data_IF_790217684392
#
_entry.id   IF_790217684392
#
_cell.length_a   1.000
_cell.length_b   1.000
_cell.length_c   1.000
_cell.angle_alpha   90.00
_cell.angle_beta   90.00
_cell.angle_gamma   90.00
#
_symmetry.space_group_name_H-M   'P 1'
#
loop_
_entity.id
_entity.type
_entity.pdbx_description
1 polymer ?
#
# COMPACT_ATOMS: atom_id res chain seq x y z
N UNK A 1 -1.97 -0.63 4.86
CA UNK A 1 -3.42 -0.90 4.20
C UNK A 1 -2.95 -1.48 3.44
N UNK A 2 -2.07 -1.38 2.32
CA UNK A 2 -2.15 -2.36 1.21
C UNK A 2 -2.91 -2.25 0.03
N UNK A 3 -3.57 -3.56 -0.56
CA UNK A 3 -4.97 -3.94 -0.69
C UNK A 3 -5.91 -3.98 -0.22
N UNK A 4 -6.61 -2.70 -0.11
CA UNK A 4 -8.12 -3.39 0.72
C UNK A 4 -9.02 -4.20 0.55
N UNK A 5 -8.92 -4.95 1.56
CA UNK A 5 -10.16 -6.25 1.43
C UNK A 5 -9.10 -7.10 0.80
N UNK A 6 -8.00 -7.31 0.13
CA UNK A 6 -7.68 -8.85 -0.29
C UNK A 6 -7.55 -9.96 0.68
N UNK A 7 -7.09 -9.63 2.69
CA UNK A 7 -6.85 -10.82 3.32
C UNK A 7 -8.22 -11.26 3.21
N UNK A 8 -9.33 -10.29 3.61
CA UNK A 8 -10.46 -10.59 3.48
C UNK A 8 -11.53 -11.37 2.36
N UNK A 9 -10.87 -11.32 1.19
CA UNK A 9 -11.11 -12.12 0.12
C UNK A 9 -10.63 -13.49 0.03
N UNK A 10 -9.17 -13.66 0.37
CA UNK A 10 -8.26 -14.82 0.37
C UNK A 10 -9.32 -15.28 1.24
N UNK A 11 -9.83 -15.07 2.66
CA UNK A 11 -9.75 -15.58 3.56
C UNK A 11 -11.18 -16.58 3.31
N UNK A 12 -12.18 -15.55 2.40
CA UNK A 12 -13.54 -16.14 2.29
C UNK A 12 -13.66 -17.56 1.07
N UNK A 13 -12.87 -17.14 0.08
CA UNK A 13 -12.68 -18.55 -0.45
C UNK A 13 -11.56 -19.38 -0.02
N UNK A 14 -10.66 -19.10 0.70
CA UNK A 14 -9.53 -20.03 1.14
C UNK A 14 -9.46 -20.49 2.69
N UNK A 15 -10.60 -20.46 3.35
CA UNK A 15 -10.40 -20.50 4.63
C UNK A 15 -9.46 -21.51 5.78
N UNK A 16 -8.83 -22.66 4.92
CA UNK A 16 -7.92 -23.41 4.95
C UNK A 16 -6.25 -22.71 5.60
N UNK A 17 -6.24 -21.54 5.00
CA UNK A 17 -4.91 -21.04 4.95
C UNK A 17 -4.62 -20.60 6.47
N UNK A 18 -5.49 -20.23 7.22
CA UNK A 18 -5.31 -19.44 8.75
C UNK A 18 -4.70 -21.37 9.91
N UNK A 19 -3.79 -21.07 10.35
CA UNK A 19 -3.47 -22.44 10.83
C UNK A 19 -2.86 -21.65 12.56
N UNK A 20 -2.69 -23.34 13.20
CA UNK A 20 -2.26 -23.05 14.49
C UNK A 20 -0.63 -22.13 14.41
N UNK A 21 -0.37 -22.00 15.63
CA UNK A 21 1.23 -21.19 15.60
C UNK A 21 2.06 -22.43 15.46
N UNK A 22 3.07 -21.90 14.49
CA UNK A 22 4.02 -23.14 14.07
C UNK A 22 5.24 -22.45 15.00
N UNK A 23 6.18 -23.71 14.59
CA UNK A 23 7.64 -22.99 15.46
C UNK A 23 8.41 -22.54 14.34
N UNK A 24 9.35 -21.41 14.68
CA UNK A 24 9.60 -20.40 13.68
C UNK A 24 11.33 -20.43 13.84
N UNK A 25 12.11 -20.66 12.84
CA UNK A 25 13.74 -19.97 13.16
C UNK A 25 14.25 -18.76 13.25
N UNK A 26 12.97 -17.85 12.84
CA UNK A 26 13.05 -16.52 12.88
C UNK A 26 11.26 -15.82 12.85
N UNK A 27 12.03 -14.64 13.76
CA UNK A 27 10.32 -13.96 13.36
C UNK A 27 10.95 -11.98 13.38
N UNK A 28 10.08 -11.73 12.53
CA UNK A 28 9.99 -10.19 12.17
C UNK A 28 9.02 -9.74 12.37
N UNK A 29 9.20 -8.04 12.86
CA UNK A 29 7.93 -7.73 13.47
C UNK A 29 8.19 -6.14 12.41
N UNK A 30 6.95 -6.20 11.77
CA UNK A 30 6.67 -4.59 11.71
C UNK A 30 6.29 -4.00 12.62
N UNK A 31 7.32 -3.04 12.80
CA UNK A 31 6.87 -2.27 14.32
C UNK A 31 5.63 -1.10 14.16
N UNK A 32 5.65 -0.43 12.91
CA UNK A 32 4.74 0.78 12.53
C UNK A 32 2.95 -0.37 12.63
N UNK A 33 3.05 -1.73 12.38
CA UNK A 33 1.71 -2.17 12.15
C UNK A 33 1.66 -2.73 13.88
N UNK A 34 2.45 -2.58 14.85
CA UNK A 34 2.41 -3.20 16.03
C UNK A 34 2.38 -1.70 16.71
N UNK A 35 2.79 -0.76 16.50
CA UNK A 35 2.33 0.46 17.33
C UNK A 35 0.97 0.83 17.48
N UNK A 36 0.18 0.79 16.10
CA UNK A 36 -1.05 0.86 15.74
C UNK A 36 -2.37 0.56 16.38
N UNK A 37 -1.73 -1.20 16.52
CA UNK A 37 -2.68 -2.35 17.19
C UNK A 37 -2.76 -1.95 18.08
N UNK A 38 -1.37 -1.42 19.20
CA UNK A 38 -1.54 -1.40 21.17
C UNK A 38 -1.19 -0.12 21.64
N UNK A 39 -1.10 1.09 20.38
CA UNK A 39 -1.20 2.51 21.29
C UNK A 39 -2.75 3.12 21.87
N UNK A 40 -2.51 3.05 23.16
CA UNK A 40 -3.30 4.25 23.61
C UNK A 40 -2.78 5.28 23.71
N UNK A 41 -3.59 6.23 23.50
CA UNK A 41 -3.26 7.64 23.69
C UNK A 41 -3.22 8.22 24.63
N UNK A 42 -3.43 7.70 25.44
CA UNK A 42 -2.90 8.15 27.77
C UNK A 42 -1.40 7.51 27.76
N UNK A 43 -1.31 6.56 27.56
CA UNK A 43 -0.05 6.03 27.45
C UNK A 43 0.64 5.60 26.35
N UNK A 44 1.42 6.19 25.52
CA UNK A 44 1.41 5.83 24.06
C UNK A 44 2.93 4.71 24.24
N UNK A 45 3.38 5.48 25.00
CA UNK A 45 4.93 4.59 24.69
C UNK A 45 5.22 3.28 25.59
N UNK A 46 4.54 3.06 26.82
CA UNK A 46 4.03 1.69 27.37
C UNK A 46 3.17 1.18 27.45
N UNK A 47 2.26 1.27 26.59
CA UNK A 47 1.22 0.15 25.95
C UNK A 47 1.61 -0.07 24.95
N UNK A 48 2.54 0.00 23.95
CA UNK A 48 3.27 0.04 22.91
C UNK A 48 4.91 -1.16 23.19
N UNK A 49 4.96 -0.69 24.37
CA UNK A 49 6.22 -1.48 25.04
C UNK A 49 5.51 -2.70 25.50
N UNK A 50 4.25 -2.64 26.33
CA UNK A 50 3.40 -3.52 26.73
C UNK A 50 2.86 -4.68 25.44
N UNK A 51 2.19 -4.21 24.52
CA UNK A 51 1.93 -5.38 23.35
C UNK A 51 3.12 -5.53 22.90
N UNK A 52 4.53 -5.19 22.88
CA UNK A 52 5.77 -5.69 21.89
C UNK A 52 5.91 -6.79 23.17
N UNK A 53 6.18 -6.91 24.37
CA UNK A 53 6.40 -7.88 25.26
C UNK A 53 5.29 -9.01 25.27
N UNK A 54 3.76 -9.02 24.85
CA UNK A 54 2.87 -9.77 24.65
C UNK A 54 3.48 -10.59 23.43
N UNK A 55 3.60 -9.76 22.42
CA UNK A 55 3.81 -10.73 21.19
C UNK A 55 4.82 -11.22 21.03
N UNK A 56 6.10 -10.77 21.66
CA UNK A 56 7.48 -11.54 21.87
C UNK A 56 6.75 -12.83 23.12
N UNK A 57 6.09 -12.96 23.74
CA UNK A 57 6.00 -14.19 24.76
C UNK A 57 4.73 -14.69 23.96
N UNK A 58 4.33 -14.30 22.75
CA UNK A 58 3.70 -15.44 21.79
C UNK A 58 4.16 -15.84 21.37
N UNK A 59 5.47 -15.63 20.45
CA UNK A 59 6.11 -16.27 19.71
C UNK A 59 7.91 -16.58 20.28
N UNK A 60 7.69 -17.99 21.51
CA UNK A 60 9.17 -17.96 22.00
C UNK A 60 10.24 -18.87 21.00
N UNK A 61 11.19 -17.29 21.01
CA UNK A 61 11.89 -17.92 20.03
C UNK A 61 13.62 -17.11 20.44
N UNK A 62 14.51 -17.18 20.40
CA UNK A 62 15.81 -16.68 21.25
C UNK A 62 15.50 -15.42 20.35
N UNK A 63 16.41 -14.11 21.24
CA UNK A 63 15.99 -13.12 20.83
C UNK A 63 17.09 -12.65 19.80
N UNK A 64 17.96 -12.87 19.93
CA UNK A 64 18.96 -12.48 18.52
C UNK A 64 18.72 -13.00 17.03
N UNK A 65 17.11 -14.03 17.29
CA UNK A 65 16.57 -14.79 16.24
C UNK A 65 15.01 -13.90 15.76
N UNK A 66 15.29 -12.27 16.21
CA UNK A 66 14.00 -11.68 16.62
C UNK A 66 14.37 -10.09 15.27
N UNK A 67 13.91 -9.84 15.02
CA UNK A 67 14.00 -8.32 14.02
C UNK A 67 12.83 -7.57 13.71
N UNK A 68 12.95 -6.13 14.54
CA UNK A 68 11.81 -5.19 14.48
C UNK A 68 12.67 -4.16 13.41
N UNK A 69 11.33 -3.95 12.63
CA UNK A 69 11.76 -3.06 11.62
C UNK A 69 10.63 -1.85 11.57
N UNK A 70 11.46 -0.43 11.72
CA UNK A 70 10.74 0.47 11.37
C UNK A 70 10.31 0.78 9.99
N UNK A 71 9.51 1.74 9.93
CA UNK A 71 9.67 2.35 8.42
C UNK A 71 10.38 3.55 8.86
N UNK A 72 11.29 4.48 7.66
CA UNK A 72 11.90 5.13 7.62
C UNK A 72 11.61 6.29 6.37
N UNK A 73 12.48 6.61 5.61
CA UNK A 73 12.42 7.37 4.90
C UNK A 73 12.01 6.22 3.25
N UNK A 74 10.60 7.07 3.00
CA UNK A 74 9.82 6.05 2.22
C UNK A 74 9.84 6.83 0.78
N UNK A 75 9.79 6.41 -0.34
CA UNK A 75 9.62 6.98 -1.89
C UNK A 75 8.48 7.72 -2.05
N UNK A 76 8.54 8.74 -3.08
CA UNK A 76 7.19 9.52 -2.99
C UNK A 76 5.83 9.25 -3.31
N UNK A 77 5.87 8.15 -3.97
CA UNK A 77 4.71 7.45 -4.19
C UNK A 77 4.11 7.26 -2.74
N UNK A 78 4.28 6.31 -1.63
CA UNK A 78 4.42 6.29 -0.68
C UNK A 78 4.09 7.58 0.37
N UNK A 79 4.70 8.74 0.44
CA UNK A 79 4.92 9.97 0.74
C UNK A 79 3.79 10.79 0.79
N UNK A 80 3.09 10.31 -0.74
CA UNK A 80 1.85 11.05 -0.92
C UNK A 80 0.40 10.28 -0.31
N UNK A 81 1.03 8.93 -0.31
CA UNK A 81 -0.26 8.10 0.45
C UNK A 81 -0.14 8.39 1.70
N UNK A 82 0.95 8.60 2.68
CA UNK A 82 0.93 8.80 3.95
C UNK A 82 0.41 10.43 4.06
N UNK A 83 0.80 11.65 3.19
CA UNK A 83 -0.01 12.72 3.12
C UNK A 83 -1.75 12.96 3.07
N UNK A 84 -2.14 12.34 2.80
CA UNK A 84 -3.47 12.13 2.16
C UNK A 84 -4.44 11.39 3.65
N UNK A 85 -3.35 10.86 4.45
CA UNK A 85 -3.69 9.76 5.61
C UNK A 85 -3.70 11.21 6.67
N UNK A 86 -2.51 11.96 6.87
CA UNK A 86 -2.14 12.61 7.75
C UNK A 86 -2.82 13.99 8.11
N UNK A 87 -3.48 14.00 6.48
CA UNK A 87 -4.19 15.40 6.79
C UNK A 87 -5.80 15.72 7.10
N UNK A 88 -6.04 14.27 7.37
CA UNK A 88 -7.17 14.40 7.57
C UNK A 88 -7.43 14.68 9.04
N UNK A 89 -8.49 15.03 9.55
CA UNK A 89 -9.00 15.40 10.90
C UNK A 89 -8.95 14.33 11.85
N UNK A 90 -8.19 14.43 13.03
CA UNK A 90 -8.46 13.27 13.94
C UNK A 90 -8.32 13.86 15.64
N UNK A 91 -9.27 13.79 16.27
CA UNK A 91 -9.75 14.10 17.53
C UNK A 91 -9.01 13.25 18.47
N UNK A 92 -7.97 12.47 18.32
CA UNK A 92 -7.77 11.89 19.12
C UNK A 92 -6.82 12.38 20.24
N UNK A 93 -6.59 11.98 21.57
CA UNK A 93 -5.56 12.61 22.82
C UNK A 93 -4.09 12.85 22.16
N UNK A 94 -3.49 11.73 21.72
CA UNK A 94 -2.62 11.47 21.29
C UNK A 94 -2.63 11.62 19.71
N UNK A 95 -1.87 12.79 19.03
CA UNK A 95 -1.55 12.92 17.53
C UNK A 95 -0.83 11.94 17.12
N UNK A 96 -1.63 11.09 16.28
CA UNK A 96 -0.73 9.87 16.04
C UNK A 96 0.07 9.81 14.79
N UNK A 97 0.00 10.99 14.31
CA UNK A 97 1.06 11.73 13.10
C UNK A 97 2.32 11.25 13.86
N UNK A 98 2.51 11.46 14.74
CA UNK A 98 3.91 11.36 15.29
C UNK A 98 4.57 10.16 15.38
N UNK A 99 3.88 9.48 14.94
CA UNK A 99 4.11 8.07 14.14
C UNK A 99 4.37 8.14 12.76
N UNK A 100 6.13 8.72 12.56
CA UNK A 100 6.78 9.60 11.15
C UNK A 100 8.15 9.56 11.87
N UNK A 101 8.95 8.84 10.79
CA UNK A 101 10.39 8.75 11.13
C UNK A 101 11.11 9.61 11.29
N UNK A 102 11.80 9.42 12.81
CA UNK A 102 12.44 10.03 13.25
C UNK A 102 12.01 11.90 14.20
N UNK A 103 10.42 11.28 14.61
CA UNK A 103 9.85 11.93 15.77
C UNK A 103 10.49 12.01 17.16
N UNK A 104 10.43 12.81 17.88
CA UNK A 104 10.73 12.04 19.32
C UNK A 104 10.15 11.12 19.94
N UNK A 105 8.68 10.97 19.69
CA UNK A 105 7.93 9.73 19.71
C UNK A 105 8.55 8.56 19.50
N UNK A 106 9.11 8.57 17.75
CA UNK A 106 9.59 7.24 17.73
C UNK A 106 11.09 7.04 18.29
N UNK A 107 11.69 8.29 18.25
CA UNK A 107 13.19 7.92 19.08
C UNK A 107 13.44 7.60 20.47
N UNK A 108 12.27 8.20 21.12
CA UNK A 108 11.76 7.54 22.52
C UNK A 108 11.90 6.07 22.21
N UNK A 109 10.83 5.27 21.46
CA UNK A 109 10.43 4.21 21.50
C UNK A 109 11.53 3.10 21.04
N UNK A 110 12.60 3.61 19.96
CA UNK A 110 13.56 2.86 19.75
C UNK A 110 14.51 2.81 20.79
N UNK A 111 14.90 3.86 21.44
CA UNK A 111 15.69 3.51 22.53
C UNK A 111 15.47 2.87 23.78
N UNK A 112 14.17 2.86 24.07
CA UNK A 112 13.26 2.30 25.06
C UNK A 112 13.79 0.74 24.50
N UNK A 113 13.53 0.08 23.35
CA UNK A 113 13.11 -1.36 22.89
C UNK A 113 14.85 -1.45 23.18
N UNK A 114 15.85 -0.79 22.38
CA UNK A 114 17.30 -1.38 22.45
C UNK A 114 17.56 -1.31 24.02
N UNK A 115 17.23 -0.59 25.05
CA UNK A 115 17.52 -0.60 26.35
C UNK A 115 17.04 -1.53 27.33
N UNK A 116 16.18 -2.38 26.38
CA UNK A 116 15.32 -4.12 27.41
C UNK A 116 15.55 -4.90 26.50
N UNK A 117 15.80 -4.68 25.44
CA UNK A 117 16.32 -5.66 24.14
C UNK A 117 17.44 -5.94 23.59
N UNK A 118 18.19 -5.62 24.29
CA UNK A 118 19.64 -5.76 23.58
C UNK A 118 19.65 -6.52 22.88
N UNK A 119 19.60 -7.85 22.56
CA UNK A 119 19.66 -9.08 21.46
C UNK A 119 19.14 -8.53 20.70
N UNK A 120 18.28 -7.72 20.56
CA UNK A 120 17.18 -8.16 19.38
C UNK A 120 17.55 -6.80 18.27
N UNK A 121 17.60 -7.60 16.77
CA UNK A 121 18.53 -6.50 15.71
C UNK A 121 16.98 -5.91 15.79
N UNK A 122 17.66 -4.52 15.46
CA UNK A 122 16.70 -3.13 15.16
C UNK A 122 16.59 -2.56 13.64
N UNK A 123 15.99 -2.29 12.80
CA UNK A 123 16.00 -1.22 11.78
C UNK A 123 15.64 0.07 12.34
N UNK A 124 15.84 1.14 12.30
CA UNK A 124 15.62 2.21 13.01
C UNK A 124 14.66 3.15 12.14
N UNK A 125 14.32 4.31 12.22
CA UNK A 125 13.60 5.00 11.49
C UNK A 125 14.91 6.25 10.45
N UNK A 126 15.62 6.24 11.00
CA UNK A 126 17.02 6.81 10.07
C UNK A 126 17.43 6.17 9.02
N UNK A 127 17.15 5.25 8.99
CA UNK A 127 17.40 3.59 8.21
C UNK A 127 16.42 3.88 6.45
N UNK A 128 16.69 4.19 5.58
CA UNK A 128 15.53 4.54 4.21
C UNK A 128 14.83 2.78 4.14
N UNK A 129 13.42 3.18 3.76
CA UNK A 129 12.44 1.70 3.70
C UNK A 129 11.47 2.37 4.07
N UNK A 130 10.61 1.29 3.80
CA UNK A 130 8.93 0.82 4.96
C UNK A 130 9.73 -0.64 5.62
N UNK A 131 8.92 -0.74 6.45
CA UNK A 131 9.54 -1.44 7.58
C UNK A 131 9.15 -3.30 6.84
N UNK A 132 7.95 -3.40 6.23
CA UNK A 132 8.13 -4.92 5.51
C UNK A 132 8.94 -5.09 4.65
N UNK A 133 9.56 -3.95 3.55
CA UNK A 133 10.42 -4.24 2.58
C UNK A 133 11.60 -4.44 3.56
N UNK A 134 11.77 -3.84 4.62
CA UNK A 134 12.84 -4.16 5.04
C UNK A 134 13.39 -5.20 6.20
N UNK A 135 12.10 -6.29 6.45
CA UNK A 135 12.32 -7.31 6.79
C UNK A 135 12.73 -8.73 5.70
N UNK A 136 11.81 -8.33 4.25
CA UNK A 136 12.21 -8.99 3.83
C UNK A 136 14.25 -8.74 2.88
N UNK A 137 14.30 -7.69 2.78
CA UNK A 137 16.02 -7.65 3.03
C UNK A 137 16.58 -7.61 3.72
N UNK A 138 16.40 -8.23 5.10
CA UNK A 138 16.83 -9.01 5.75
C UNK A 138 17.02 -10.45 6.11
N UNK A 139 15.82 -10.65 5.46
CA UNK A 139 15.61 -12.61 4.98
C UNK A 139 16.67 -12.52 4.12
N UNK A 140 16.91 -11.81 3.14
CA UNK A 140 17.84 -12.70 1.72
C UNK A 140 19.30 -12.56 2.16
N UNK A 141 19.73 -12.25 3.38
CA UNK A 141 21.25 -12.48 4.06
C UNK A 141 21.26 -13.27 5.05
N UNK A 142 19.95 -14.07 5.29
CA UNK A 142 19.87 -15.32 6.33
C UNK A 142 19.65 -16.71 5.29
N UNK A 143 19.75 -17.84 5.94
CA UNK A 143 19.41 -19.54 5.85
C UNK A 143 18.52 -19.63 7.53
N UNK A 144 17.02 -19.07 6.87
CA UNK A 144 15.71 -19.67 7.90
C UNK A 144 14.98 -20.45 6.65
N UNK A 145 14.57 -21.75 7.41
CA UNK A 145 13.56 -22.39 6.92
C UNK A 145 12.15 -21.81 7.41
N UNK A 146 11.65 -21.48 8.46
CA UNK A 146 10.37 -20.72 9.02
C UNK A 146 10.23 -19.54 9.05
N UNK A 147 9.72 -18.58 9.02
CA UNK A 147 9.43 -17.60 9.25
C UNK A 147 8.22 -17.17 9.97
N UNK A 148 8.41 -16.61 11.11
CA UNK A 148 6.85 -15.80 11.48
C UNK A 148 7.05 -14.11 11.30
N UNK A 149 6.02 -13.45 10.43
CA UNK A 149 5.76 -12.11 10.54
C UNK A 149 4.95 -11.54 11.20
N UNK A 150 5.17 -10.78 11.90
CA UNK A 150 3.88 -9.83 12.37
C UNK A 150 3.40 -8.67 11.48
N UNK A 151 2.96 -8.74 11.40
CA UNK A 151 2.29 -7.47 10.63
C UNK A 151 0.49 -7.45 9.43
N UNK A 152 -0.20 -6.28 9.63
CA UNK A 152 -1.44 -6.87 9.20
C UNK A 152 -1.86 -6.02 7.53
N UNK A 153 -0.78 -5.85 7.11
CA UNK A 153 -0.51 -4.78 5.72
C UNK A 153 -0.85 -6.39 4.56
N UNK A 154 -1.89 -5.52 3.84
CA UNK A 154 -1.92 -7.18 2.78
C UNK A 154 -0.63 -7.16 1.91
N UNK A 155 0.22 -5.88 1.59
CA UNK A 155 1.35 -6.14 0.97
C UNK A 155 2.28 -7.53 1.21
N UNK A 156 2.34 -7.53 2.41
CA UNK A 156 3.01 -8.65 3.57
C UNK A 156 2.86 -10.09 2.72
N UNK A 157 0.97 -10.04 1.84
CA UNK A 157 0.94 -10.85 1.63
C UNK A 157 1.65 -11.08 0.55
N UNK A 158 1.38 -10.81 -0.88
CA UNK A 158 2.09 -10.33 -1.67
C UNK A 158 3.60 -10.12 -1.62
N UNK A 159 4.55 -9.85 -0.74
CA UNK A 159 5.54 -10.12 -0.58
C UNK A 159 6.05 -11.36 -0.43
N UNK A 160 5.39 -11.94 0.85
CA UNK A 160 5.88 -13.27 1.19
C UNK A 160 5.65 -14.19 0.38
N UNK A 161 4.50 -14.01 -0.73
CA UNK A 161 4.12 -14.71 -2.12
C UNK A 161 5.38 -15.33 -2.97
N UNK A 162 5.91 -14.31 -2.69
CA UNK A 162 7.35 -14.32 -3.82
C UNK A 162 8.66 -15.13 -3.16
N UNK A 163 8.41 -15.65 -2.09
CA UNK A 163 9.73 -16.22 -0.96
C UNK A 163 9.58 -17.47 -1.41
N UNK A 164 10.35 -18.09 -1.25
CA UNK A 164 10.82 -19.76 -0.74
C UNK A 164 10.88 -19.96 0.69
N UNK A 165 11.05 -19.79 1.21
CA UNK A 165 10.59 -20.05 2.74
C UNK A 165 9.12 -20.06 2.76
N UNK A 166 9.19 -20.81 4.26
CA UNK A 166 8.15 -21.33 4.91
C UNK A 166 7.41 -19.88 5.71
N UNK A 167 6.77 -18.99 5.07
CA UNK A 167 6.35 -17.78 5.86
C UNK A 167 4.74 -18.29 6.37
N UNK A 168 4.72 -17.76 7.46
CA UNK A 168 3.59 -17.34 8.41
C UNK A 168 3.07 -16.05 8.81
N UNK A 169 2.00 -15.35 8.32
CA UNK A 169 1.63 -14.34 8.64
C UNK A 169 1.04 -13.96 10.22
N UNK A 170 1.13 -13.02 11.23
CA UNK A 170 0.64 -13.52 12.46
C UNK A 170 0.01 -12.30 12.39
N UNK A 171 -1.64 -12.80 12.76
CA UNK A 171 -2.41 -11.54 12.20
C UNK A 171 -3.47 -12.16 13.54
N UNK A 172 -5.01 -12.34 13.24
CA UNK A 172 -6.23 -13.14 13.87
C UNK A 172 -5.68 -14.59 13.67
N UNK A 173 -4.80 -15.57 14.24
CA UNK A 173 -3.91 -16.65 13.61
C UNK A 173 -3.02 -16.13 12.98
N UNK A 174 -2.42 -17.75 11.88
CA UNK A 174 -1.32 -17.27 11.86
C UNK A 174 -1.91 -17.96 9.90
N UNK A 175 -1.38 -16.86 9.15
CA UNK A 175 -1.67 -16.92 7.74
C UNK A 175 -0.56 -18.11 7.50
N UNK A 176 -0.99 -19.02 6.34
CA UNK A 176 -0.14 -19.90 6.07
C UNK A 176 0.35 -19.98 4.48
N UNK A 177 1.69 -19.08 4.23
CA UNK A 177 1.95 -18.63 2.75
C UNK A 177 1.97 -20.13 2.15
N UNK A 178 2.64 -21.00 1.98
CA UNK A 178 2.52 -21.94 1.91
C UNK A 178 1.25 -22.29 1.54
N UNK A 179 0.52 -22.91 2.30
CA UNK A 179 -0.78 -22.67 2.02
C UNK A 179 -1.84 -22.27 1.33
N UNK A 180 -1.82 -21.13 1.20
CA UNK A 180 -2.40 -20.43 -0.09
C UNK A 180 -1.49 -20.52 -1.16
N UNK A 181 -0.18 -20.67 -1.36
CA UNK A 181 0.51 -21.03 -2.99
C UNK A 181 -0.49 -22.39 -3.76
N UNK A 182 -0.48 -23.00 -2.63
CA UNK A 182 -1.21 -24.25 -3.22
C UNK A 182 -2.82 -24.55 -3.64
N UNK A 183 -3.70 -23.85 -2.91
CA UNK A 183 -4.90 -23.08 -2.88
C UNK A 183 -5.25 -22.28 -4.01
N UNK A 184 -4.16 -21.33 -4.46
CA UNK A 184 -4.47 -20.09 -5.98
C UNK A 184 -4.29 -21.17 -6.76
N UNK A 185 -5.62 -20.16 -7.71
CA UNK A 185 -5.69 -20.86 -8.89
C UNK A 185 -4.42 -20.56 -9.70
N UNK A 186 -3.37 -19.95 -9.39
CA UNK A 186 -2.72 -18.96 -10.47
C UNK A 186 -1.54 -19.11 -9.79
N UNK A 187 -0.44 -19.24 -10.36
CA UNK A 187 1.43 -18.78 -9.56
C UNK A 187 1.26 -17.87 -9.14
N UNK A 188 2.38 -17.69 -7.55
CA UNK A 188 2.85 -16.61 -7.06
C UNK A 188 2.84 -15.58 -7.71
N UNK A 189 4.03 -15.19 -8.73
CA UNK A 189 4.39 -14.06 -9.57
C UNK A 189 3.46 -13.71 -10.57
N UNK A 190 2.89 -14.87 -11.25
CA UNK A 190 1.37 -14.20 -11.81
C UNK A 190 -0.03 -13.84 -11.05
N UNK A 191 -0.08 -14.23 -9.71
CA UNK A 191 -0.89 -13.25 -8.64
C UNK A 191 -0.35 -11.84 -8.27
N UNK A 192 0.63 -11.63 -8.07
CA UNK A 192 1.48 -10.07 -8.27
C UNK A 192 1.33 -9.06 -9.20
N UNK A 193 1.39 -10.05 -10.38
CA UNK A 193 1.20 -9.38 -11.44
C UNK A 193 -0.11 -8.51 -11.36
N UNK A 194 -1.07 -10.00 -11.53
CA UNK A 194 -2.51 -9.81 -11.70
C UNK A 194 -3.26 -8.95 -10.54
N UNK A 195 -2.51 -8.90 -8.87
CA UNK A 195 -2.94 -8.12 -7.80
C UNK A 195 -2.49 -6.50 -8.49
N UNK A 196 -1.67 -6.38 -8.81
CA UNK A 196 -0.66 -4.74 -9.32
C UNK A 196 -1.97 -4.39 -10.19
N UNK A 197 -1.92 -5.23 -10.97
CA UNK A 197 -2.81 -4.62 -12.29
C UNK A 197 -4.58 -4.51 -12.20
N UNK A 198 -5.08 -5.28 -11.52
CA UNK A 198 -6.45 -5.14 -11.16
C UNK A 198 -6.87 -4.11 -10.09
N UNK A 199 -6.11 -4.60 -8.46
CA UNK A 199 -6.92 -4.47 -7.14
C UNK A 199 -6.36 -3.12 -6.48
N UNK A 200 -5.44 -2.54 -7.15
CA UNK A 200 -5.05 -1.46 -6.69
C UNK A 200 -3.89 -1.88 -5.60
N UNK A 201 -2.72 -0.61 -4.96
CA UNK A 201 -2.07 -0.84 -4.09
C UNK A 201 -2.30 0.75 -3.55
N UNK A 202 -1.10 1.13 -2.24
CA UNK A 202 -0.57 2.46 -2.12
C UNK A 202 -0.33 3.23 -3.04
N UNK A 203 0.20 2.46 -4.26
CA UNK A 203 1.04 3.31 -5.05
C UNK A 203 -0.10 4.19 -6.21
N UNK A 204 -1.02 3.11 -6.79
CA UNK A 204 -1.84 3.01 -7.69
C UNK A 204 -3.08 2.82 -7.47
N UNK A 205 -4.35 3.31 -8.14
CA UNK A 205 -5.58 3.19 -8.04
C UNK A 205 -5.84 1.53 -8.70
N UNK A 206 -6.53 1.09 -7.70
CA UNK A 206 -7.67 -0.24 -8.40
C UNK A 206 -8.43 0.05 -9.91
N UNK A 207 -8.27 -0.79 -11.10
CA UNK A 207 -9.27 -0.56 -11.82
C UNK A 207 -10.43 -0.77 -11.21
N UNK A 208 -11.54 0.34 -11.65
CA UNK A 208 -12.74 0.33 -11.12
C UNK A 208 -13.86 -0.96 -10.75
N UNK A 209 -13.81 -1.77 -12.24
CA UNK A 209 -14.42 -3.13 -12.37
C UNK A 209 -13.86 -4.39 -11.34
N UNK A 210 -12.34 -4.13 -11.08
CA UNK A 210 -12.19 -5.37 -9.97
C UNK A 210 -11.72 -4.51 -8.58
N UNK A 211 -12.81 -3.85 -7.88
CA UNK A 211 -13.22 -3.65 -7.19
C UNK A 211 -13.24 -4.36 -6.27
N UNK A 212 -12.34 -5.25 -5.16
CA UNK A 212 -12.44 -6.35 -4.27
C UNK A 212 -13.98 -6.17 -3.28
N UNK A 213 -14.23 -4.97 -2.75
CA UNK A 213 -15.88 -5.02 -2.02
C UNK A 213 -16.82 -5.26 -3.09
N UNK A 214 -16.48 -5.14 -4.63
CA UNK A 214 -17.83 -5.34 -5.65
C UNK A 214 -17.57 -6.76 -6.08
N UNK A 215 -16.86 -7.68 -5.45
CA UNK A 215 -17.04 -9.02 -6.03
C UNK A 215 -15.83 -8.97 -7.13
N UNK A 216 -14.89 -8.32 -7.10
CA UNK A 216 -13.78 -7.82 -8.03
C UNK A 216 -12.64 -8.94 -8.14
N UNK A 217 -12.61 -9.66 -6.74
CA UNK A 217 -11.41 -11.15 -6.69
C UNK A 217 -12.17 -12.05 -7.83
N UNK A 218 -13.69 -12.62 -7.41
CA UNK A 218 -14.79 -13.34 -8.15
C UNK A 218 -14.35 -13.16 -9.78
N UNK A 219 -14.42 -12.45 -10.35
CA UNK A 219 -14.27 -11.49 -11.39
C UNK A 219 -12.98 -11.36 -12.21
N UNK A 220 -11.87 -11.14 -11.44
CA UNK A 220 -10.55 -10.92 -11.59
C UNK A 220 -10.43 -12.68 -12.23
N UNK A 221 -10.46 -13.27 -11.64
CA UNK A 221 -10.07 -14.97 -11.73
C UNK A 221 -11.10 -15.74 -12.69
N UNK A 222 -12.45 -15.43 -12.77
CA UNK A 222 -12.78 -15.64 -13.93
C UNK A 222 -12.32 -15.21 -15.47
N UNK A 223 -12.46 -14.48 -15.28
CA UNK A 223 -12.21 -13.37 -16.65
C UNK A 223 -10.39 -13.76 -17.03
N UNK A 224 -9.69 -13.88 -15.88
CA UNK A 224 -8.54 -14.58 -15.92
C UNK A 224 -8.64 -16.12 -16.74
N UNK A 225 -9.52 -17.33 -15.97
CA UNK A 225 -9.40 -18.17 -16.63
C UNK A 225 -10.37 -18.35 -17.90
N UNK A 226 -11.19 -16.99 -18.51
CA UNK A 226 -11.57 -17.18 -19.88
C UNK A 226 -11.15 -16.32 -20.86
N UNK A 227 -10.18 -15.91 -20.57
CA UNK A 227 -8.68 -15.37 -21.95
C UNK A 227 -7.60 -16.61 -21.75
N UNK A 228 -7.87 -17.75 -21.22
CA UNK A 228 -6.85 -18.87 -21.64
C UNK A 228 -5.89 -18.83 -20.34
N UNK A 229 -6.04 -17.98 -19.05
CA UNK A 229 -4.57 -18.12 -18.14
C UNK A 229 -3.47 -17.53 -19.20
N UNK A 230 -3.74 -16.34 -19.55
CA UNK A 230 -2.20 -15.49 -20.43
C UNK A 230 -1.33 -15.13 -18.97
N UNK A 231 0.01 -15.32 -19.20
CA UNK A 231 1.25 -14.83 -18.80
C UNK A 231 1.16 -13.26 -18.51
N UNK A 232 0.73 -13.03 -17.51
CA UNK A 232 0.85 -11.56 -17.26
C UNK A 232 2.24 -10.84 -17.18
N UNK A 233 2.93 -12.22 -16.84
CA UNK A 233 4.46 -11.29 -16.88
C UNK A 233 5.18 -10.72 -17.81
N UNK A 234 4.22 -10.67 -18.90
CA UNK A 234 4.68 -10.10 -20.43
C UNK A 234 3.54 -9.39 -21.03
N UNK A 235 3.72 -8.52 -21.92
CA UNK A 235 2.84 -7.12 -22.25
C UNK A 235 1.81 -8.25 -23.06
N UNK A 236 1.99 -8.75 -23.94
CA UNK A 236 0.77 -9.74 -24.80
C UNK A 236 0.36 -10.62 -23.80
N UNK A 237 0.65 -11.21 -22.94
CA UNK A 237 -0.55 -11.54 -21.59
C UNK A 237 -1.43 -10.84 -20.71
N UNK A 238 -0.67 -9.60 -20.68
CA UNK A 238 -1.55 -8.18 -19.87
C UNK A 238 -2.37 -7.73 -20.61
N UNK A 239 -1.96 -7.47 -21.95
CA UNK A 239 -2.98 -6.98 -22.94
C UNK A 239 -4.37 -7.89 -23.12
N UNK A 240 -3.96 -9.12 -23.46
CA UNK A 240 -4.94 -10.34 -24.12
C UNK A 240 -6.03 -10.78 -22.46
N UNK A 241 -5.60 -10.17 -21.68
CA UNK A 241 -6.58 -10.26 -20.31
C UNK A 241 -7.14 -8.71 -20.24
N UNK A 242 -6.59 -7.79 -20.41
CA UNK A 242 -7.33 -6.67 -20.12
C UNK A 242 -7.84 -7.01 -21.17
N UNK A 243 -7.93 -6.66 -23.02
CA UNK A 243 -8.64 -6.62 -23.87
C UNK A 243 -10.21 -7.56 -23.35
N UNK A 244 -9.69 -8.71 -22.91
CA UNK A 244 -11.10 -9.77 -22.61
C UNK A 244 -12.17 -9.03 -21.58
N UNK A 245 -11.15 -8.08 -20.82
CA UNK A 245 -11.59 -7.93 -19.45
C UNK A 245 -12.61 -6.78 -20.18
N UNK A 246 -12.29 -5.40 -20.74
CA UNK A 246 -13.04 -4.52 -21.51
C UNK A 246 -14.70 -4.87 -22.04
N UNK A 247 -14.43 -6.10 -22.44
CA UNK A 247 -16.17 -6.58 -22.99
C UNK A 247 -17.65 -6.27 -21.69
N UNK A 248 -16.64 -6.27 -20.51
CA UNK A 248 -17.25 -6.20 -19.70
C UNK A 248 -17.40 -4.46 -18.44
N UNK A 249 -16.54 -4.37 -19.07
CA UNK A 249 -16.34 -2.82 -17.95
C UNK A 249 -17.43 -2.05 -17.76
N UNK A 250 -17.46 -1.34 -19.13
CA UNK A 250 -18.93 -0.34 -18.89
C UNK A 250 -19.77 -0.56 -18.36
N UNK A 251 -20.18 -2.25 -18.51
CA UNK A 251 -21.54 -2.68 -17.78
C UNK A 251 -21.28 -2.58 -16.35
N UNK A 252 -19.73 -3.67 -15.88
CA UNK A 252 -19.85 -3.84 -14.53
C UNK A 252 -19.63 -2.32 -13.94
N UNK A 253 -19.12 -1.46 -14.80
CA UNK A 253 -18.91 0.47 -13.60
C UNK A 253 -20.25 0.91 -13.85
N UNK A 254 -21.44 0.76 -14.77
CA UNK A 254 -22.46 0.96 -14.46
C UNK A 254 -23.39 0.47 -13.19
N UNK A 255 -23.43 -0.65 -13.25
CA UNK A 255 -23.83 -1.84 -11.90
C UNK A 255 -23.19 -0.83 -10.65
N UNK A 256 -21.97 -0.91 -10.39
CA UNK A 256 -21.58 0.10 -9.35
C UNK A 256 -21.54 1.19 -9.15
N UNK A 257 -21.62 1.72 -9.79
CA UNK A 257 -22.26 3.65 -10.01
C UNK A 257 -23.94 3.76 -9.26
N UNK A 258 -24.79 3.02 -10.02
CA UNK A 258 -26.19 2.79 -10.26
C UNK A 258 -26.27 2.55 -8.37
N UNK A 259 -25.73 1.36 -8.02
CA UNK A 259 -25.55 0.93 -6.46
C UNK A 259 -25.40 2.05 -5.52
N UNK A 260 -24.60 3.20 -6.03
CA UNK A 260 -24.66 4.38 -4.65
C UNK A 260 -25.83 5.60 -4.92
N UNK A 261 -26.54 5.20 -5.93
CA UNK A 261 -27.60 6.24 -5.84
C UNK A 261 -28.31 7.55 -5.86
N UNK A 262 -27.10 8.15 -6.04
CA UNK A 262 -27.67 9.83 -6.13
C UNK A 262 -27.15 10.42 -7.68
N UNK A 263 -26.42 9.74 -8.59
CA UNK A 263 -26.34 10.14 -9.67
C UNK A 263 -26.50 9.49 -10.97
N UNK A 264 -27.73 8.50 -11.13
CA UNK A 264 -27.98 7.88 -11.97
C UNK A 264 -28.44 8.64 -13.38
N UNK A 265 -29.03 9.22 -13.72
CA UNK A 265 -29.58 9.55 -14.97
C UNK A 265 -28.65 10.59 -15.64
N UNK A 266 -27.78 11.38 -15.07
CA UNK A 266 -26.66 12.45 -15.20
C UNK A 266 -25.38 11.70 -15.94
N UNK A 267 -25.32 10.73 -15.24
CA UNK A 267 -23.97 10.03 -15.31
C UNK A 267 -24.32 9.06 -16.81
N UNK A 268 -25.59 9.04 -17.10
CA UNK A 268 -25.95 7.63 -18.46
C UNK A 268 -26.75 8.31 -20.08
N UNK A 269 -26.62 9.87 -19.68
CA UNK A 269 -27.12 10.78 -21.25
C UNK A 269 -26.04 11.14 -21.86
N UNK A 270 -24.83 10.32 -21.88
CA UNK A 270 -23.89 11.33 -22.60
C UNK A 270 -23.28 9.61 -22.68
N UNK A 271 -21.96 9.70 -23.85
CA UNK A 271 -20.98 8.55 -23.73
C UNK A 271 -20.46 8.67 -22.61
N UNK A 272 -20.20 7.18 -21.82
CA UNK A 272 -19.77 6.54 -20.30
C UNK A 272 -17.88 7.48 -20.94
N UNK A 273 -17.27 6.81 -21.40
CA UNK A 273 -15.81 7.43 -21.42
C UNK A 273 -15.86 9.06 -20.81
N UNK A 274 -16.73 9.87 -21.90
CA UNK A 274 -16.40 11.22 -21.24
C UNK A 274 -16.98 11.33 -20.33
N UNK A 275 -17.96 11.26 -19.58
CA UNK A 275 -18.25 11.07 -18.36
C UNK A 275 -17.58 10.77 -17.62
N UNK A 276 -16.87 9.52 -18.01
CA UNK A 276 -15.60 9.40 -16.40
C UNK A 276 -14.22 10.00 -16.78
N UNK A 277 -13.68 10.36 -17.91
CA UNK A 277 -12.48 11.91 -17.87
C UNK A 277 -13.05 12.65 -17.10
N UNK A 278 -14.37 13.44 -17.45
CA UNK A 278 -14.93 14.28 -16.47
C UNK A 278 -14.70 14.63 -14.85
N UNK A 279 -15.86 13.29 -14.47
CA UNK A 279 -16.01 13.37 -12.92
C UNK A 279 -14.68 12.56 -12.53
N UNK A 280 -14.48 11.64 -12.91
CA UNK A 280 -13.38 10.33 -12.15
C UNK A 280 -12.30 10.60 -12.16
N UNK A 281 -12.01 11.11 -13.44
CA UNK A 281 -10.43 11.41 -14.00
C UNK A 281 -9.94 12.89 -14.11
N UNK A 282 -10.70 13.52 -12.88
CA UNK A 282 -10.80 15.44 -12.94
C UNK A 282 -10.62 16.26 -14.09
N UNK A 283 -11.46 15.84 -15.22
CA UNK A 283 -11.77 16.51 -16.32
C UNK A 283 -10.25 16.66 -17.11
N UNK A 284 -10.00 15.25 -17.54
CA UNK A 284 -8.44 14.88 -18.18
C UNK A 284 -8.93 15.28 -19.61
N UNK A 285 -8.58 15.93 -20.51
CA UNK A 285 -8.66 16.03 -22.08
C UNK A 285 -8.18 15.44 -22.71
N UNK A 286 -6.82 14.93 -22.37
CA UNK A 286 -5.59 14.11 -22.96
C UNK A 286 -5.90 12.82 -21.98
N UNK A 287 -5.87 11.57 -22.60
CA UNK A 287 -6.42 10.35 -21.78
C UNK A 287 -4.38 10.03 -21.73
N UNK A 288 -3.93 10.15 -23.01
CA UNK A 288 -2.22 9.21 -23.34
C UNK A 288 -1.50 9.58 -22.08
N UNK A 289 -1.52 10.97 -21.40
CA UNK A 289 -0.31 10.74 -20.59
C UNK A 289 -0.89 10.42 -18.79
N UNK A 290 -2.27 9.85 -18.78
CA UNK A 290 -2.67 9.07 -18.11
C UNK A 290 -2.18 7.74 -17.99
N UNK A 291 -2.51 6.92 -18.91
CA UNK A 291 -2.19 5.36 -19.61
C UNK A 291 -0.75 5.47 -19.39
N UNK A 292 0.04 6.39 -19.76
CA UNK A 292 1.57 6.33 -19.26
C UNK A 292 2.07 6.26 -17.98
N UNK A 293 1.78 7.34 -17.05
CA UNK A 293 1.37 7.14 -15.57
C UNK A 293 0.50 5.98 -15.49
N UNK A 294 -0.29 5.59 -15.62
CA UNK A 294 -0.80 3.80 -15.12
C UNK A 294 0.66 3.32 -14.95
N UNK A 295 1.12 2.87 -16.56
CA UNK A 295 2.02 1.55 -17.18
C UNK A 295 3.25 1.77 -15.84
N UNK A 296 4.03 3.35 -15.97
CA UNK A 296 5.27 3.51 -15.01
C UNK A 296 4.55 3.35 -13.87
N UNK A 297 3.94 3.56 -13.31
CA UNK A 297 3.04 3.19 -11.90
C UNK A 297 3.29 1.49 -11.55
N UNK A 298 2.54 0.80 -12.72
CA UNK A 298 2.56 -0.75 -12.62
C UNK A 298 3.96 -1.13 -12.60
N UNK A 299 4.63 -0.44 -13.97
CA UNK A 299 6.17 -1.37 -13.69
C UNK A 299 6.87 -0.86 -12.62
N UNK A 300 6.99 0.69 -11.86
CA UNK A 300 7.72 0.56 -10.50
C UNK A 300 7.10 0.16 -9.14
N UNK A 301 5.41 -0.43 -9.42
CA UNK A 301 5.46 -1.56 -8.18
C UNK A 301 5.72 -2.96 -7.97
N UNK A 302 5.56 -3.72 -9.16
CA UNK A 302 6.33 -4.92 -9.67
C UNK A 302 7.33 -4.84 -9.34
N UNK A 303 8.57 -3.91 -10.12
CA UNK A 303 9.51 -3.84 -9.32
C UNK A 303 10.22 -3.68 -7.89
N UNK A 304 9.36 -2.79 -7.44
CA UNK A 304 9.02 -2.69 -5.81
C UNK A 304 9.26 -4.23 -5.17
N UNK A 305 7.94 -4.63 -5.33
CA UNK A 305 7.50 -5.90 -5.07
C UNK A 305 8.28 -7.26 -5.06
N UNK A 306 9.11 -7.14 -6.02
CA UNK A 306 10.21 -8.58 -6.13
C UNK A 306 11.27 -7.82 -5.90
N UNK A 307 11.80 -6.85 -6.07
CA UNK A 307 13.14 -6.57 -5.60
C UNK A 307 13.47 -6.18 -4.30
N UNK A 308 12.28 -5.51 -3.56
CA UNK A 308 12.54 -4.94 -2.26
C UNK A 308 13.38 -3.43 -2.33
N UNK A 309 13.69 -3.11 -3.72
CA UNK A 309 14.48 -2.04 -3.86
C UNK A 309 13.17 -1.27 -4.54
N UNK A 310 13.65 0.57 -4.08
CA UNK A 310 12.95 1.97 -5.08
C UNK A 310 13.67 1.86 -6.17
N UNK A 311 12.86 1.57 -7.49
CA UNK A 311 13.67 2.32 -8.70
C UNK A 311 13.65 3.33 -8.63
N UNK A 312 12.45 4.04 -8.47
CA UNK A 312 12.30 5.64 -8.63
C UNK A 312 11.69 6.04 -7.40
N UNK A 313 12.50 6.82 -6.92
CA UNK A 313 12.05 7.87 -5.53
C UNK A 313 11.42 9.24 -6.00
N UNK A 314 11.25 9.48 -6.47
CA UNK A 314 10.37 10.60 -6.63
C UNK A 314 9.36 10.28 -7.86
N UNK A 315 9.21 9.43 -8.14
CA UNK A 315 7.20 8.79 -9.25
C UNK A 315 6.44 8.59 -8.26
N UNK A 316 5.12 9.04 -8.64
CA UNK A 316 4.33 8.68 -7.59
C UNK A 316 3.33 8.69 -8.95
N UNK A 317 2.11 8.34 -9.06
CA UNK A 317 0.81 8.59 -9.37
C UNK A 317 0.25 9.64 -9.29
N UNK A 318 -0.17 10.60 -10.29
CA UNK A 318 -0.53 12.12 -10.77
C UNK A 318 -2.16 11.91 -10.66
N UNK A 319 -2.78 10.92 -10.92
CA UNK A 319 -4.38 11.00 -11.16
C UNK A 319 -5.07 10.47 -9.67
N UNK A 320 -6.27 10.92 -9.48
CA UNK A 320 -7.49 10.35 -8.35
C UNK A 320 -7.55 8.95 -9.28
N UNK A 321 -7.66 8.25 -10.58
CA UNK A 321 -8.61 7.29 -10.12
C UNK A 321 -7.89 6.23 -11.67
N UNK A 322 -7.88 5.09 -11.94
CA UNK A 322 -7.04 4.55 -13.02
C UNK A 322 -7.96 5.14 -14.49
N UNK A 323 -7.02 4.92 -15.33
CA UNK A 323 -8.08 5.14 -16.77
C UNK A 323 -8.88 3.78 -17.08
N UNK A 324 -9.99 3.80 -17.92
CA UNK A 324 -10.53 2.88 -18.81
C UNK A 324 -10.13 1.51 -19.32
N UNK A 325 -10.35 0.60 -19.46
CA UNK A 325 -9.49 -1.03 -20.14
C UNK A 325 -9.07 -0.18 -21.51
N UNK A 326 -10.13 0.06 -22.25
CA UNK A 326 -10.51 1.00 -23.27
C UNK A 326 -9.12 1.78 -24.03
N UNK A 327 -8.93 2.80 -22.90
CA UNK A 327 -7.85 3.90 -23.32
C UNK A 327 -6.41 2.83 -22.72
N UNK A 328 -6.51 2.29 -21.85
CA UNK A 328 -5.25 1.42 -21.42
C UNK A 328 -4.56 0.14 -22.91
N UNK A 329 -5.63 -0.21 -23.37
CA UNK A 329 -5.29 -0.99 -24.27
C UNK A 329 -5.31 -0.12 -25.76
N UNK A 330 -5.50 0.95 -25.71
CA UNK A 330 -5.43 1.74 -27.08
C UNK A 330 -3.67 2.62 -27.10
N UNK A 331 -3.05 2.38 -25.98
CA UNK A 331 -1.35 2.93 -25.96
C UNK A 331 -0.81 1.76 -25.87
N UNK A 332 0.88 1.82 -26.00
CA UNK A 332 1.92 0.82 -25.24
C UNK A 332 1.98 1.41 -23.36
N UNK A 333 2.35 -0.02 -23.62
CA UNK A 333 3.50 0.03 -21.94
C UNK A 333 4.28 0.92 -21.76
N UNK A 334 4.65 1.75 -20.95
CA UNK A 334 5.74 2.35 -20.11
C UNK A 334 6.42 2.12 -19.24
N UNK A 335 7.92 2.17 -18.95
CA UNK A 335 8.53 2.21 -18.01
C UNK A 335 8.93 3.05 -17.10
N UNK A 336 8.96 2.94 -15.69
CA UNK A 336 9.31 4.01 -14.92
C UNK A 336 11.06 3.78 -15.16
N UNK A 337 11.26 5.35 -15.41
CA UNK A 337 12.58 5.51 -15.38
C UNK A 337 13.45 5.52 -13.60
N UNK A 338 14.51 5.36 -13.58
CA UNK A 338 15.08 4.49 -12.68
C UNK A 338 15.41 6.75 -11.87
N UNK A 339 15.37 6.62 -11.09
CA UNK A 339 16.08 7.77 -9.85
C UNK A 339 16.30 7.70 -8.57
N UNK A 340 17.36 8.07 -8.57
CA UNK A 340 18.34 7.82 -7.00
C UNK A 340 16.99 8.67 -5.62
N UNK A 341 17.54 8.35 -4.95
CA UNK A 341 17.18 9.00 -3.29
C UNK A 341 17.60 10.35 -3.21
N UNK A 342 17.22 11.66 -3.53
CA UNK A 342 17.43 12.96 -3.15
C UNK A 342 16.75 13.59 -2.24
N UNK A 343 16.02 12.53 -1.27
CA UNK A 343 15.24 13.34 0.00
C UNK A 343 15.62 12.81 0.93
N UNK A 344 15.49 13.68 2.06
CA UNK A 344 15.77 13.21 3.55
C UNK A 344 14.75 13.18 4.66
N UNK A 345 14.74 12.29 5.90
CA UNK A 345 13.76 12.61 6.51
C UNK A 345 12.89 13.95 6.85
N UNK A 346 14.12 15.33 6.60
CA UNK A 346 13.06 16.00 7.05
C UNK A 346 12.24 17.13 5.47
N UNK A 347 12.66 16.48 4.85
CA UNK A 347 11.64 16.68 3.84
C UNK A 347 10.19 15.95 4.02
N UNK A 348 10.81 14.74 3.97
CA UNK A 348 9.46 13.65 4.14
C UNK A 348 8.49 14.80 4.90
N UNK A 349 8.92 14.84 6.57
CA UNK A 349 8.38 15.23 7.77
C UNK A 349 7.44 16.96 7.22
N UNK A 350 7.99 17.75 6.49
CA UNK A 350 7.72 18.63 5.83
C UNK A 350 6.34 18.25 5.04
N UNK A 351 6.49 17.39 4.20
CA UNK A 351 5.60 16.87 3.51
C UNK A 351 4.54 16.38 3.90
N UNK A 352 4.32 15.68 4.51
CA UNK A 352 3.60 14.26 4.51
C UNK A 352 2.89 15.26 6.63
N UNK A 353 3.59 16.22 6.94
CA UNK A 353 2.47 16.41 8.15
C UNK A 353 2.18 17.93 8.27
N UNK A 354 1.23 17.57 8.96
CA UNK A 354 0.12 19.51 9.27
C UNK A 354 0.85 20.35 9.86
N UNK A 355 0.85 21.48 9.59
CA UNK A 355 1.56 22.40 10.51
C UNK A 355 1.61 22.65 12.30
N UNK A 356 0.53 21.86 12.46
CA UNK A 356 0.17 21.81 13.77
C UNK A 356 0.98 20.56 14.67
N UNK A 357 1.24 19.91 13.54
CA UNK A 357 1.85 18.34 14.22
C UNK A 357 3.67 18.50 13.96
N UNK A 358 3.75 19.22 12.53
CA UNK A 358 5.43 19.63 12.70
C UNK A 358 5.37 20.49 14.35
N UNK A 359 4.80 21.37 14.44
CA UNK A 359 4.97 22.27 15.60
C UNK A 359 4.96 21.48 17.14
N UNK A 360 4.40 20.73 17.10
CA UNK A 360 4.15 19.55 18.53
C UNK A 360 5.13 18.99 18.51
N UNK A 361 6.26 18.09 17.26
CA UNK A 361 7.15 17.77 17.05
C UNK A 361 9.14 18.58 17.69
N UNK A 362 8.29 19.96 17.70
CA UNK A 362 9.37 21.14 17.59
C UNK A 362 10.19 21.03 16.12
N UNK A 363 9.47 21.06 14.95
CA UNK A 363 10.04 21.33 13.35
C UNK A 363 9.68 22.06 12.96
N UNK A 364 10.37 23.53 12.11
CA UNK A 364 9.62 24.74 11.93
C UNK A 364 8.95 24.26 10.52
N UNK A 365 7.79 25.22 10.85
CA UNK A 365 6.83 25.56 9.52
C UNK A 365 7.48 25.68 8.33
N UNK A 366 7.13 25.42 7.12
CA UNK A 366 7.69 25.83 6.10
C UNK A 366 6.78 25.84 4.96
N UNK A 367 5.72 25.18 4.87
CA UNK A 367 4.72 25.79 4.00
C UNK A 367 3.32 25.40 5.08
N UNK A 368 2.23 26.50 4.80
CA UNK A 368 0.93 26.59 5.11
C UNK A 368 0.10 25.28 4.77
N UNK A 369 -0.52 25.00 5.81
CA UNK A 369 -1.98 23.64 5.30
C UNK A 369 -2.41 24.57 4.51
N UNK A 370 -2.73 23.59 3.10
CA UNK A 370 -3.36 23.99 2.47
C UNK A 370 -4.73 23.75 2.75
N UNK A 371 -5.87 24.32 2.59
CA UNK A 371 -7.13 23.76 2.74
C UNK A 371 -7.75 23.02 1.74
N UNK A 372 -8.09 21.39 2.07
CA UNK A 372 -8.14 20.53 0.81
C UNK A 372 -10.30 20.69 1.15
N UNK A 373 -10.26 21.21 -0.21
CA UNK A 373 -12.01 20.97 -0.49
C UNK A 373 -12.17 19.85 -0.86
N UNK A 374 -12.84 19.19 -0.30
CA UNK A 374 -13.31 17.83 -0.47
C UNK A 374 -14.55 17.67 -2.07
N UNK A 375 -14.50 18.24 -3.06
CA UNK A 375 -15.26 18.61 -3.80
C UNK A 375 -15.61 17.27 -5.00
N UNK A 376 -14.94 15.79 -4.48
CA UNK A 376 -14.92 14.78 -5.12
C UNK A 376 -16.30 13.89 -5.18
N UNK A 377 -17.07 13.95 -6.32
CA UNK A 377 -17.98 12.83 -6.17
C UNK A 377 -17.98 12.13 -5.83
N UNK A 378 -17.97 10.80 -5.09
CA UNK A 378 -17.96 9.54 -4.94
C UNK A 378 -18.26 8.83 -6.13
N UNK A 379 -18.22 8.68 -6.93
CA UNK A 379 -18.68 8.20 -8.22
C UNK A 379 -18.43 6.54 -7.63
N UNK A 380 -16.42 6.17 -7.67
CA UNK A 380 -16.99 4.93 -7.54
C UNK A 380 -16.23 4.26 -6.15
N UNK A 381 -16.28 5.56 -4.87
CA UNK A 381 -15.80 5.17 -3.73
C UNK A 381 -17.33 5.47 -2.77
N UNK A 382 -17.10 4.21 -2.02
CA UNK A 382 -17.59 4.20 -0.35
C UNK A 382 -17.53 5.47 0.41
N UNK A 383 -16.77 5.35 0.74
CA UNK A 383 -16.26 6.13 1.42
C UNK A 383 -15.34 7.30 1.51
N UNK A 384 -15.61 8.40 2.82
CA UNK A 384 -14.69 9.71 2.39
C UNK A 384 -13.59 9.04 2.47
N UNK A 385 -12.92 7.96 3.24
CA UNK A 385 -11.14 8.24 3.84
C UNK A 385 -11.11 6.93 2.27
N UNK A 386 -11.36 7.15 1.52
CA UNK A 386 -11.35 6.38 -0.09
C UNK A 386 -11.02 7.34 -0.69
N UNK A 387 -11.40 8.62 -0.78
CA UNK A 387 -11.23 9.97 -1.36
C UNK A 387 -9.96 10.28 -1.45
N UNK A 388 -9.41 11.00 -2.40
CA UNK A 388 -7.63 11.70 -2.44
C UNK A 388 -8.37 12.97 -2.70
N UNK A 389 -7.87 13.95 -1.28
CA UNK A 389 -8.10 15.02 -1.66
C UNK A 389 -6.92 15.74 -2.71
N UNK A 390 -7.25 16.89 -3.41
CA UNK A 390 -7.60 17.77 -4.42
C UNK A 390 -5.78 18.50 -4.32
N UNK A 391 -4.35 17.72 -4.68
CA UNK A 391 -3.28 18.76 -3.73
C UNK A 391 -2.28 19.16 -5.39
N UNK A 392 -1.92 20.22 -5.31
CA UNK A 392 -0.40 20.41 -6.32
C UNK A 392 0.48 19.75 -5.77
N UNK A 393 0.58 18.13 -5.45
CA UNK A 393 1.76 17.43 -4.92
C UNK A 393 3.48 17.82 -5.20
N UNK A 394 3.85 18.34 -6.75
CA UNK A 394 5.03 18.24 -7.33
C UNK A 394 5.17 19.54 -6.63
N UNK A 395 4.56 20.87 -7.22
CA UNK A 395 5.17 22.13 -6.69
C UNK A 395 5.50 22.14 -5.29
N UNK A 396 4.26 21.81 -4.15
CA UNK A 396 4.85 21.37 -3.06
C UNK A 396 6.34 20.95 -2.45
N UNK A 397 6.61 19.99 -2.89
CA UNK A 397 7.92 18.82 -2.79
C UNK A 397 9.12 19.68 -3.26
N UNK A 398 8.80 20.31 -5.02
CA UNK A 398 10.31 20.81 -4.97
C UNK A 398 10.55 22.41 -4.34
N UNK A 399 9.60 23.02 -3.82
CA UNK A 399 9.71 24.29 -2.91
C UNK A 399 10.49 23.49 -1.18
N UNK A 400 10.07 22.41 -1.25
CA UNK A 400 10.79 21.99 0.30
C UNK A 400 12.08 22.03 0.04
N UNK A 401 12.21 21.32 -0.66
CA UNK A 401 13.72 20.41 -1.74
C UNK A 401 14.57 22.29 -1.83
N UNK A 402 14.23 22.91 -2.24
CA UNK A 402 14.70 24.59 -2.33
C UNK A 402 15.37 25.18 -0.93
N UNK A 403 14.22 24.26 0.05
CA UNK A 403 14.40 25.31 1.31
C UNK A 403 15.62 24.84 2.25
N UNK A 404 15.80 23.79 2.07
CA UNK A 404 16.50 22.08 2.78
C UNK A 404 17.65 22.35 1.78
#
# INVERSE_FOLDING_TARGET
MGIPFLFASLLKHHPTIIKLRPTADYFAIDMNCLIHNFLDPQNPIESVMSGLKQVLLEVPIEYKNIYIAFDGLVPLAKMVQQRYRRFREDNDPFDKRQISPDTPYMRTLESKIKEEFPEIRISVTQEPGEGEHKIFLDLNSLDCKTVIIYGLDADLILLSLQRSENIFLMRDGYLDIQELKKVLPIDSEQFLYLSVLCFGNDFMPNLGMFSLREHGYERCLSLYEKCGKPDLRNEVGRLLFLYTSEQEEISTLKKIISKRGKFHEKFFSEPFSRKYNLHILDGVLNIEPVVEAYWKTFDFTIEYFLTNKVKNWEWYYPYPDAPLLQDIISFEESICETKELTFRICHQLQFILPSKTLKLIGRRVILKDEIYSETREPWLKKYDWEMKPRISLPWTLTEIKRIF
#
